data_IF_002114375527
#
_entry.id   IF_002114375527
#
_cell.length_a   1.000
_cell.length_b   1.000
_cell.length_c   1.000
_cell.angle_alpha   90.00
_cell.angle_beta   90.00
_cell.angle_gamma   90.00
#
_symmetry.space_group_name_H-M   'P 1'
#
loop_
_entity.id
_entity.type
_entity.pdbx_description
1 polymer ?
#
# COMPACT_ATOMS: atom_id res chain seq x y z
N UNK A 1 -38.34 -27.62 -33.18
CA UNK A 1 -36.93 -27.76 -32.82
C UNK A 1 -36.61 -26.05 -33.17
N UNK A 2 -36.37 -25.82 -34.17
CA UNK A 2 -35.61 -24.22 -33.94
C UNK A 2 -35.94 -23.70 -33.14
N UNK A 3 -36.96 -23.46 -32.32
CA UNK A 3 -37.50 -21.91 -31.18
C UNK A 3 -37.20 -22.72 -30.27
N UNK A 4 -36.37 -24.09 -29.52
CA UNK A 4 -35.94 -24.84 -28.41
C UNK A 4 -34.58 -23.99 -28.52
N UNK A 5 -33.67 -24.13 -29.71
CA UNK A 5 -32.36 -24.08 -29.62
C UNK A 5 -31.61 -22.35 -29.32
N UNK A 6 -32.94 -21.75 -29.90
CA UNK A 6 -32.60 -20.09 -29.92
C UNK A 6 -33.09 -20.14 -27.98
N UNK A 7 -33.98 -20.12 -27.63
CA UNK A 7 -33.82 -20.22 -25.74
C UNK A 7 -32.58 -20.93 -25.31
N UNK A 8 -32.33 -21.65 -25.76
CA UNK A 8 -31.08 -22.17 -25.20
C UNK A 8 -29.85 -21.86 -25.28
N UNK A 9 -29.19 -21.13 -26.46
CA UNK A 9 -28.35 -20.37 -26.74
C UNK A 9 -28.43 -18.46 -25.74
N UNK A 10 -29.70 -17.99 -25.69
CA UNK A 10 -29.79 -16.92 -24.81
C UNK A 10 -29.42 -17.08 -23.46
N UNK A 11 -29.76 -18.18 -22.82
CA UNK A 11 -29.50 -18.59 -21.27
C UNK A 11 -28.22 -18.67 -21.09
N UNK A 12 -27.58 -19.53 -22.20
CA UNK A 12 -26.24 -20.02 -22.08
C UNK A 12 -24.81 -18.72 -22.18
N UNK A 13 -25.69 -17.91 -23.00
CA UNK A 13 -25.31 -16.29 -23.18
C UNK A 13 -25.33 -15.45 -22.24
N UNK A 14 -26.28 -15.43 -21.28
CA UNK A 14 -26.40 -14.61 -19.63
C UNK A 14 -25.51 -15.98 -18.45
N UNK A 15 -24.95 -16.81 -18.50
CA UNK A 15 -24.57 -17.79 -17.77
C UNK A 15 -23.03 -16.88 -17.53
N UNK A 16 -22.55 -16.57 -18.69
CA UNK A 16 -21.57 -16.05 -18.78
C UNK A 16 -21.20 -14.20 -18.62
N UNK A 17 -22.04 -14.19 -17.97
CA UNK A 17 -22.40 -12.40 -17.57
C UNK A 17 -21.64 -11.97 -16.24
N UNK A 18 -22.06 -12.95 -15.50
CA UNK A 18 -21.71 -12.30 -14.53
C UNK A 18 -20.77 -13.12 -12.81
N UNK A 19 -19.42 -12.51 -13.24
CA UNK A 19 -18.04 -12.49 -12.65
C UNK A 19 -18.30 -11.14 -12.25
N UNK A 20 -19.05 -11.22 -10.94
CA UNK A 20 -18.59 -9.34 -10.23
C UNK A 20 -17.10 -9.37 -10.49
N UNK A 21 -16.96 -8.47 -11.05
CA UNK A 21 -15.40 -7.94 -10.69
C UNK A 21 -15.07 -7.83 -9.29
N UNK A 22 -13.85 -8.66 -8.90
CA UNK A 22 -13.35 -8.10 -7.99
C UNK A 22 -12.92 -7.22 -7.16
N UNK A 23 -13.16 -6.29 -5.64
CA UNK A 23 -13.05 -4.75 -5.41
C UNK A 23 -11.39 -5.32 -5.49
N UNK A 24 -10.76 -4.46 -5.86
CA UNK A 24 -9.04 -4.48 -5.58
C UNK A 24 -8.44 -3.86 -4.62
N UNK A 25 -7.45 -4.37 -3.52
CA UNK A 25 -6.71 -3.71 -2.76
C UNK A 25 -4.95 -3.77 -3.13
N UNK A 26 -4.27 -2.48 -3.18
CA UNK A 26 -3.02 -2.39 -3.43
C UNK A 26 -2.58 -2.23 -1.94
N UNK A 27 -1.65 -3.42 -1.39
CA UNK A 27 -1.20 -2.86 -0.27
C UNK A 27 0.70 -2.32 -1.07
N UNK A 28 0.80 -1.19 -0.65
CA UNK A 28 2.14 -0.58 -0.93
C UNK A 28 2.97 -0.11 0.21
N UNK A 29 4.06 -0.72 0.19
CA UNK A 29 4.68 -0.02 1.48
C UNK A 29 6.41 -0.94 0.96
N UNK A 30 7.02 -0.69 2.26
CA UNK A 30 8.65 -1.17 2.29
C UNK A 30 9.07 -2.66 2.84
N UNK A 31 9.77 -3.06 3.81
CA UNK A 31 9.50 -4.69 4.64
C UNK A 31 8.68 -5.32 4.98
N UNK A 32 7.69 -4.33 5.49
CA UNK A 32 6.70 -4.51 6.44
C UNK A 32 5.92 -4.92 5.78
N UNK A 33 5.07 -4.36 4.76
CA UNK A 33 4.11 -4.68 3.45
C UNK A 33 4.73 -5.77 2.99
N UNK A 34 5.52 -6.48 2.11
CA UNK A 34 6.84 -7.00 2.06
C UNK A 34 6.47 -8.27 2.59
N UNK A 35 6.56 -8.30 4.06
CA UNK A 35 6.54 -9.16 4.61
C UNK A 35 8.15 -9.92 4.92
N UNK A 36 8.88 -9.44 5.36
CA UNK A 36 10.38 -9.33 5.49
C UNK A 36 10.56 -10.28 6.63
N UNK A 37 11.13 -11.62 6.94
CA UNK A 37 11.43 -12.42 8.04
C UNK A 37 10.21 -12.88 8.42
N UNK A 38 8.99 -12.86 7.65
CA UNK A 38 8.11 -13.78 8.14
C UNK A 38 8.05 -14.76 7.22
N UNK A 39 8.33 -16.06 8.17
CA UNK A 39 7.77 -17.42 7.78
C UNK A 39 6.23 -17.44 6.85
N UNK A 40 6.71 -18.39 6.04
CA UNK A 40 5.59 -18.27 5.09
C UNK A 40 5.37 -17.23 4.45
N UNK A 41 5.98 -16.45 4.11
CA UNK A 41 5.27 -15.19 3.55
C UNK A 41 3.96 -15.09 2.91
N UNK A 42 3.76 -16.03 1.79
CA UNK A 42 2.65 -15.84 0.97
C UNK A 42 0.86 -16.30 1.53
N UNK A 43 1.12 -16.32 2.75
CA UNK A 43 0.01 -16.94 3.61
C UNK A 43 0.12 -15.59 4.93
N UNK A 44 1.27 -15.70 5.32
CA UNK A 44 1.21 -14.93 6.86
C UNK A 44 1.49 -13.48 7.03
N UNK A 45 2.70 -12.76 5.82
CA UNK A 45 2.36 -11.39 6.00
C UNK A 45 1.37 -10.64 5.69
N UNK A 46 0.84 -9.70 6.33
CA UNK A 46 -0.85 -8.84 6.15
C UNK A 46 -1.26 -8.92 5.20
N UNK A 47 -1.14 -8.40 3.95
CA UNK A 47 -1.62 -8.42 2.32
C UNK A 47 -2.57 -9.65 2.04
N UNK A 48 -1.54 -10.81 2.42
CA UNK A 48 -2.30 -12.21 2.35
C UNK A 48 -3.15 -12.79 3.51
N UNK A 49 -3.14 -12.20 4.68
CA UNK A 49 -4.21 -12.41 5.97
C UNK A 49 -5.00 -11.16 5.44
N UNK A 50 -5.04 -9.74 5.03
CA UNK A 50 -6.17 -9.34 4.38
C UNK A 50 -7.01 -9.74 3.65
N UNK A 51 -6.31 -10.85 2.25
CA UNK A 51 -6.78 -11.59 1.44
C UNK A 51 -8.07 -12.37 2.02
N UNK A 52 -7.41 -13.20 3.59
CA UNK A 52 -8.17 -13.96 3.81
C UNK A 52 -9.72 -14.03 4.61
N UNK A 53 -9.22 -12.64 5.19
CA UNK A 53 -10.38 -11.90 5.96
C UNK A 53 -11.31 -11.12 5.35
N UNK A 54 -10.90 -11.25 4.11
CA UNK A 54 -12.05 -9.85 2.92
C UNK A 54 -12.40 -10.74 2.00
N UNK A 55 -12.24 -12.42 1.60
CA UNK A 55 -12.94 -13.44 1.27
C UNK A 55 -12.61 -13.15 -0.46
N UNK A 56 -13.31 -13.92 -0.88
CA UNK A 56 -13.67 -13.98 -2.91
C UNK A 56 -13.93 -12.34 -2.98
N UNK A 57 -14.67 -11.71 -2.74
CA UNK A 57 -15.11 -10.39 -2.76
C UNK A 57 -13.51 -9.68 -3.34
N UNK A 58 -12.62 -9.99 -2.99
CA UNK A 58 -11.68 -9.08 -3.16
C UNK A 58 -10.67 -9.30 -3.59
N UNK A 59 -9.41 -8.96 -4.63
CA UNK A 59 -8.49 -9.39 -4.70
C UNK A 59 -7.36 -8.07 -3.81
N UNK A 60 -6.71 -8.83 -3.16
CA UNK A 60 -5.68 -8.24 -2.38
C UNK A 60 -4.26 -8.69 -2.90
N UNK A 61 -3.21 -7.13 -3.68
CA UNK A 61 -1.65 -7.82 -4.01
C UNK A 61 -0.65 -6.70 -2.90
N UNK A 62 0.18 -7.58 -3.29
CA UNK A 62 1.47 -7.40 -2.23
C UNK A 62 2.74 -6.52 -3.04
N UNK A 63 2.24 -5.26 -2.86
CA UNK A 63 3.53 -4.43 -3.55
C UNK A 63 4.71 -3.96 -2.65
N UNK A 64 4.55 -4.35 -1.52
CA UNK A 64 5.99 -4.04 -0.83
C UNK A 64 7.19 -4.71 -1.25
N UNK A 65 8.19 -3.63 -1.10
CA UNK A 65 9.46 -3.43 -1.67
C UNK A 65 10.47 -3.00 -0.33
N UNK A 66 11.18 -4.29 -0.12
CA UNK A 66 12.12 -4.35 1.25
C UNK A 66 13.16 -2.87 0.87
N UNK A 67 12.95 -2.36 2.01
CA UNK A 67 14.31 -1.08 2.31
C UNK A 67 14.07 0.09 1.46
N UNK A 68 12.55 0.18 0.98
CA UNK A 68 12.02 1.61 0.07
C UNK A 68 11.86 2.28 0.78
N UNK A 69 11.99 3.35 0.33
CA UNK A 69 11.97 4.89 0.90
C UNK A 69 10.71 5.73 0.53
N UNK A 70 10.03 6.83 1.03
CA UNK A 70 9.38 7.40 0.31
C UNK A 70 9.50 8.26 -0.52
N UNK A 71 11.04 9.22 -0.11
CA UNK A 71 11.48 10.26 -0.34
C UNK A 71 12.16 9.93 -1.82
N UNK A 72 11.60 10.52 -2.79
CA UNK A 72 12.47 10.92 -3.92
C UNK A 72 13.99 10.75 -3.75
N UNK A 73 14.81 11.58 -2.76
CA UNK A 73 16.23 11.73 -2.74
C UNK A 73 16.53 10.79 -1.98
N UNK A 74 15.84 9.75 -1.42
CA UNK A 74 16.33 8.80 -0.87
C UNK A 74 16.78 7.51 -1.41
N UNK A 75 17.70 6.79 -0.45
CA UNK A 75 18.72 5.96 -1.22
C UNK A 75 17.93 4.71 -1.59
N UNK A 76 16.69 4.65 -1.59
CA UNK A 76 16.14 3.33 -2.39
C UNK A 76 14.50 3.83 -2.64
N UNK A 77 14.18 4.60 -3.51
CA UNK A 77 12.55 5.55 -3.56
C UNK A 77 12.14 4.72 -4.04
N UNK A 78 10.86 3.87 -3.75
CA UNK A 78 9.58 3.14 -3.90
C UNK A 78 9.21 3.93 -5.64
N UNK A 79 9.09 5.06 -5.65
CA UNK A 79 8.64 5.28 -7.13
C UNK A 79 9.36 4.68 -8.22
N UNK A 80 10.83 4.22 -8.03
CA UNK A 80 11.81 3.10 -8.21
C UNK A 80 11.72 1.89 -8.75
N UNK A 81 10.74 1.48 -7.86
CA UNK A 81 10.89 0.14 -8.14
C UNK A 81 9.73 -0.57 -8.93
N UNK A 82 10.55 -1.60 -9.39
CA UNK A 82 9.27 -2.40 -10.37
C UNK A 82 7.63 -2.82 -9.47
N UNK A 83 8.07 -2.71 -7.98
CA UNK A 83 6.63 -2.99 -7.42
C UNK A 83 5.32 -1.60 -7.74
N UNK A 84 6.23 -0.79 -7.11
CA UNK A 84 5.25 0.56 -8.05
C UNK A 84 4.82 0.39 -9.25
N UNK A 85 5.62 0.41 -10.10
CA UNK A 85 5.05 0.03 -11.72
C UNK A 85 4.10 -0.55 -11.75
N UNK A 86 4.00 -1.84 -11.41
CA UNK A 86 3.15 -2.93 -10.89
C UNK A 86 1.99 -2.38 -10.07
N UNK A 87 2.22 -1.63 -8.70
CA UNK A 87 0.63 -1.56 -8.09
C UNK A 87 0.03 -0.60 -9.11
N UNK A 88 0.80 0.62 -9.80
CA UNK A 88 0.31 1.39 -10.65
C UNK A 88 -1.11 0.68 -11.76
N UNK A 89 -0.22 -0.41 -12.57
CA UNK A 89 -0.80 -1.05 -13.51
C UNK A 89 -1.97 -1.83 -12.79
N UNK A 90 -2.01 -2.57 -11.82
CA UNK A 90 -2.89 -3.07 -10.62
C UNK A 90 -4.25 -2.17 -10.55
N UNK A 91 -3.82 -0.55 -10.09
CA UNK A 91 -5.01 0.09 -10.36
C UNK A 91 -6.44 0.33 -9.39
N UNK A 92 -5.65 -0.38 -8.26
CA UNK A 92 -6.62 -0.83 -7.11
C UNK A 92 -7.77 0.07 -6.51
N UNK A 93 -8.81 -0.21 -6.11
CA UNK A 93 -9.98 0.39 -5.63
C UNK A 93 -9.99 0.86 -4.44
N UNK A 94 -8.62 0.48 -3.41
CA UNK A 94 -8.08 0.51 -2.11
C UNK A 94 -7.13 0.64 -2.71
N UNK A 95 -6.17 1.53 -1.97
CA UNK A 95 -4.85 1.56 -1.93
C UNK A 95 -4.06 2.19 -0.60
N UNK A 96 -3.26 0.81 0.13
CA UNK A 96 -3.04 1.59 1.42
C UNK A 96 -1.56 1.64 1.25
N UNK A 97 -1.09 2.91 1.55
CA UNK A 97 0.52 2.78 1.35
C UNK A 97 0.83 3.25 3.10
N UNK A 98 1.65 1.80 3.30
CA UNK A 98 2.69 2.36 4.66
C UNK A 98 4.03 2.78 4.25
N UNK A 99 4.68 3.71 4.37
CA UNK A 99 6.06 4.14 3.56
C UNK A 99 6.67 5.28 4.81
N UNK A 100 7.60 5.15 4.87
CA UNK A 100 8.49 6.40 5.45
C UNK A 100 9.39 5.95 6.83
N UNK A 101 9.05 4.64 7.21
CA UNK A 101 10.21 3.86 7.99
C UNK A 101 11.57 4.30 7.58
N UNK A 102 12.09 3.51 6.43
CA UNK A 102 13.65 4.09 5.86
C UNK A 102 13.99 5.38 5.74
N UNK A 103 12.59 6.16 5.83
CA UNK A 103 13.09 7.71 5.71
C UNK A 103 13.98 8.01 6.62
N UNK A 104 13.52 7.42 7.84
CA UNK A 104 14.43 7.89 9.35
C UNK A 104 15.79 7.28 9.12
N UNK A 105 16.65 6.99 7.95
CA UNK A 105 17.89 6.75 7.80
C UNK A 105 18.66 8.17 7.93
N UNK A 106 19.84 8.17 8.66
CA UNK A 106 20.77 9.61 8.98
C UNK A 106 21.16 10.03 7.55
N UNK A 107 20.99 9.20 6.23
CA UNK A 107 21.44 9.68 5.22
C UNK A 107 20.45 10.43 4.14
N UNK A 108 19.31 9.69 4.62
CA UNK A 108 17.82 10.20 4.31
C UNK A 108 17.13 11.86 5.63
N UNK A 109 16.82 11.39 6.04
CA UNK A 109 16.04 12.40 7.30
C UNK A 109 16.14 13.74 7.00
N UNK A 110 17.31 13.90 7.51
CA UNK A 110 18.13 15.17 8.18
C UNK A 110 18.29 16.20 6.71
N UNK A 111 18.45 15.97 5.54
CA UNK A 111 18.63 16.04 4.37
C UNK A 111 17.45 16.49 3.50
N UNK A 112 16.23 15.91 3.54
CA UNK A 112 15.37 15.91 2.87
C UNK A 112 14.11 15.49 3.45
N UNK A 113 14.08 15.95 4.40
CA UNK A 113 12.85 15.80 5.59
C UNK A 113 11.57 16.99 4.89
N UNK A 114 12.20 17.77 4.50
CA UNK A 114 10.83 18.74 4.22
C UNK A 114 10.73 18.61 2.35
N UNK A 115 11.07 17.61 1.99
CA UNK A 115 10.53 17.30 0.61
C UNK A 115 9.53 16.18 0.95
N UNK A 116 9.21 15.20 2.31
CA UNK A 116 8.80 14.14 2.80
C UNK A 116 6.97 14.19 2.30
N UNK A 117 6.40 15.20 2.64
CA UNK A 117 4.77 16.04 2.51
C UNK A 117 4.62 15.95 1.05
N UNK A 118 5.31 16.24 0.13
CA UNK A 118 5.36 16.80 -1.04
C UNK A 118 5.44 15.21 -2.03
N UNK A 119 6.62 14.62 -1.87
CA UNK A 119 6.68 13.07 -2.24
C UNK A 119 5.51 12.56 -2.29
N UNK A 120 5.03 12.63 -0.64
CA UNK A 120 4.01 11.69 -0.62
C UNK A 120 2.22 12.01 -1.03
N UNK A 121 2.22 13.21 -0.99
CA UNK A 121 1.40 13.94 -2.22
C UNK A 121 1.83 13.31 -3.83
N UNK A 122 2.66 13.63 -3.86
CA UNK A 122 3.15 12.89 -5.22
C UNK A 122 2.59 11.32 -5.57
N UNK A 123 2.75 10.53 -4.61
CA UNK A 123 2.67 9.69 -4.87
C UNK A 123 1.43 9.43 -4.63
N UNK A 124 0.80 9.66 -3.34
CA UNK A 124 -1.11 9.24 -3.94
C UNK A 124 -1.59 9.77 -4.87
N UNK A 125 -1.12 11.20 -5.50
CA UNK A 125 -1.69 11.57 -7.18
C UNK A 125 -1.38 10.68 -8.06
N UNK A 126 -0.71 9.67 -8.09
CA UNK A 126 0.19 8.49 -9.16
C UNK A 126 -1.09 7.41 -8.94
N UNK A 127 -1.28 7.41 -7.73
CA UNK A 127 -2.70 6.60 -7.44
C UNK A 127 -3.90 6.61 -8.27
N UNK A 128 -4.13 7.76 -7.82
CA UNK A 128 -5.30 8.49 -7.89
C UNK A 128 -5.52 8.99 -9.56
N UNK A 129 -4.35 8.99 -10.54
CA UNK A 129 -4.03 8.94 -12.10
C UNK A 129 -4.05 7.83 -12.51
N UNK A 130 -3.72 6.72 -11.86
CA UNK A 130 -4.18 4.96 -12.37
C UNK A 130 -5.01 4.65 -11.76
N UNK A 131 -6.11 5.21 -11.23
CA UNK A 131 -7.58 4.86 -11.09
C UNK A 131 -7.68 6.19 -9.98
N UNK A 132 -8.99 6.94 -10.54
CA UNK A 132 -9.80 7.88 -10.32
C UNK A 132 -10.41 7.93 -9.34
N UNK A 133 -10.80 6.63 -9.00
CA UNK A 133 -11.96 6.07 -8.22
C UNK A 133 -11.24 5.81 -6.37
N UNK A 134 -9.88 5.17 -6.55
CA UNK A 134 -9.29 4.46 -5.23
C UNK A 134 -9.63 5.56 -4.05
N UNK A 135 -9.67 5.39 -3.72
CA UNK A 135 -9.22 4.96 -2.17
C UNK A 135 -8.04 4.92 -1.44
N UNK A 136 -7.38 5.88 -1.05
CA UNK A 136 -6.33 5.69 -0.67
C UNK A 136 -5.89 6.33 0.95
N UNK A 137 -5.21 5.30 1.40
CA UNK A 137 -5.42 5.12 3.00
C UNK A 137 -3.88 5.05 3.31
N UNK A 138 -3.56 6.27 3.97
CA UNK A 138 -1.93 5.86 4.49
C UNK A 138 -1.85 5.72 6.01
N UNK A 139 -0.92 4.84 6.01
CA UNK A 139 -0.87 3.84 7.63
C UNK A 139 0.09 4.98 8.36
N UNK A 140 0.20 4.82 9.63
CA UNK A 140 1.41 5.74 10.56
C UNK A 140 2.27 4.87 10.19
N UNK A 141 3.41 5.11 10.54
CA UNK A 141 4.90 4.42 10.70
C UNK A 141 4.32 3.07 12.06
N UNK A 142 5.52 2.36 12.27
CA UNK A 142 5.17 1.49 13.36
C UNK A 142 6.21 2.01 13.87
N UNK A 143 6.19 1.67 15.29
CA UNK A 143 7.10 2.38 16.66
C UNK A 143 8.57 1.44 15.93
N UNK A 144 9.47 2.06 16.37
CA UNK A 144 10.91 1.26 16.45
C UNK A 144 11.36 1.38 17.25
N UNK A 145 11.67 0.40 18.17
CA UNK A 145 12.70 0.36 19.48
C UNK A 145 13.50 -0.43 19.60
N UNK A 146 14.40 0.42 19.58
CA UNK A 146 15.99 -0.04 19.67
C UNK A 146 16.72 -0.27 21.01
N UNK A 147 17.29 -1.43 21.27
CA UNK A 147 17.28 -1.89 23.16
C UNK A 147 19.12 -0.98 22.56
N UNK A 148 19.40 -0.63 21.60
CA UNK A 148 21.11 -0.68 21.71
C UNK A 148 21.11 0.87 21.17
N UNK A 149 20.41 1.62 21.49
CA UNK A 149 20.55 3.12 20.92
C UNK A 149 19.88 4.32 22.04
N UNK A 150 19.68 3.73 23.65
CA UNK A 150 19.48 4.45 24.74
C UNK A 150 19.85 5.52 24.41
N UNK A 151 21.16 5.90 24.01
CA UNK A 151 22.15 7.04 24.11
C UNK A 151 22.08 8.06 23.30
N UNK A 152 21.79 7.15 21.62
CA UNK A 152 21.75 8.30 20.57
C UNK A 152 20.38 8.76 20.31
N UNK A 153 19.64 8.09 21.09
CA UNK A 153 17.89 7.91 20.56
C UNK A 153 17.50 9.75 20.88
N UNK A 154 18.42 10.43 21.66
CA UNK A 154 18.32 12.12 21.84
C UNK A 154 18.80 12.85 20.95
N UNK A 155 18.79 12.16 20.00
CA UNK A 155 19.22 12.87 18.83
C UNK A 155 18.94 13.10 17.66
N UNK A 156 17.97 12.09 17.51
CA UNK A 156 16.76 11.93 16.54
C UNK A 156 15.71 12.04 16.94
N UNK A 157 14.97 13.27 16.34
CA UNK A 157 14.23 13.38 16.38
C UNK A 157 13.06 12.60 15.45
N UNK A 158 12.39 11.44 16.04
CA UNK A 158 11.41 10.47 15.82
C UNK A 158 10.32 11.44 15.49
N UNK A 159 10.67 11.29 14.14
CA UNK A 159 9.54 12.74 13.44
C UNK A 159 8.24 12.59 14.33
N UNK A 160 8.37 13.96 15.10
CA UNK A 160 7.07 14.50 15.68
C UNK A 160 6.46 13.52 17.01
N UNK A 161 6.83 14.06 18.06
CA UNK A 161 6.14 12.86 19.09
C UNK A 161 4.59 13.25 19.13
N UNK A 162 3.88 14.26 18.43
CA UNK A 162 2.55 14.13 18.06
C UNK A 162 2.11 12.66 17.29
N UNK A 163 3.20 12.67 16.67
CA UNK A 163 2.42 10.81 15.78
C UNK A 163 2.26 9.57 16.67
N UNK A 164 2.71 9.64 18.34
CA UNK A 164 2.62 8.82 18.96
C UNK A 164 1.22 8.94 19.74
N UNK A 165 0.48 9.62 19.96
CA UNK A 165 -0.72 9.70 20.81
C UNK A 165 -1.76 9.99 20.62
N UNK A 166 -2.27 10.05 19.42
CA UNK A 166 -3.48 10.38 18.68
C UNK A 166 -4.23 9.32 17.70
N UNK A 167 -5.42 8.69 17.93
CA UNK A 167 -6.05 7.56 18.05
C UNK A 167 -5.80 7.79 16.29
N UNK A 168 -5.80 6.44 15.56
CA UNK A 168 -6.19 6.78 14.05
C UNK A 168 -7.49 7.65 13.64
N UNK A 169 -7.25 8.54 13.33
CA UNK A 169 -8.35 9.43 12.36
C UNK A 169 -7.71 9.13 11.13
N UNK A 170 -9.20 9.03 10.28
CA UNK A 170 -9.26 8.44 9.02
C UNK A 170 -8.84 10.31 8.61
N UNK A 171 -7.57 10.04 7.36
CA UNK A 171 -7.17 11.29 6.99
C UNK A 171 -8.08 11.40 5.62
N UNK A 172 -9.61 11.99 5.81
CA UNK A 172 -10.13 11.96 4.22
C UNK A 172 -9.61 12.99 4.03
N UNK A 173 -8.90 13.33 3.03
CA UNK A 173 -8.42 14.44 2.09
C UNK A 173 -9.42 14.40 1.29
N UNK A 174 -10.88 15.50 2.11
CA UNK A 174 -11.54 16.04 1.16
C UNK A 174 -10.94 17.26 -0.01
N UNK A 175 -11.72 17.29 -0.78
CA UNK A 175 -10.71 18.19 -1.92
C UNK A 175 -11.06 19.78 -1.85
#
# INVERSE_FOLDING_TARGET
MRKIIGILSIFLAFAFMSQAQKIKVACVGNSVTYGYGIKNRETNCYPAQLQQMLGDAYEVENFGHSGATLLNKGYRPYTQQEAYQKALRFAGDYVIIHLGLNDTDPRAWPNYRDDFVRDYLSLIESFRKANPRCKVWVCRMTPVWTATHREKSNEIPLGNENCVSRKPTPVHLEK
#
